data_IF_467491289107
#
_entry.id   IF_467491289107
#
_cell.length_a   1.000
_cell.length_b   1.000
_cell.length_c   1.000
_cell.angle_alpha   90.00
_cell.angle_beta   90.00
_cell.angle_gamma   90.00
#
_symmetry.space_group_name_H-M   'P 1'
#
loop_
_entity.id
_entity.type
_entity.pdbx_description
1 polymer ?
#
# COMPACT_ATOMS: atom_id res chain seq x y z
N UNK A 1 -5.80 -24.45 28.95
CA UNK A 1 -5.90 -22.93 28.91
C UNK A 1 -4.24 -22.01 28.11
N UNK A 2 -4.88 -22.27 26.99
CA UNK A 2 -5.33 -21.53 25.96
C UNK A 2 -4.35 -20.43 25.82
N UNK A 3 -3.65 -20.64 24.58
CA UNK A 3 -2.59 -19.84 24.12
C UNK A 3 -2.40 -20.18 22.78
N UNK A 4 -4.17 -19.73 21.99
CA UNK A 4 -4.60 -19.91 20.58
C UNK A 4 -3.57 -19.26 19.79
N UNK A 5 -2.73 -20.00 19.26
CA UNK A 5 -2.67 -19.47 17.48
C UNK A 5 -3.30 -18.69 16.88
N UNK A 6 -2.86 -17.16 16.66
CA UNK A 6 -3.34 -15.93 16.15
C UNK A 6 -2.66 -16.41 14.44
N UNK A 7 -3.48 -17.19 13.86
CA UNK A 7 -3.69 -17.81 12.54
C UNK A 7 -4.19 -16.55 12.30
N UNK A 8 -3.08 -15.19 11.30
CA UNK A 8 -3.62 -14.71 10.56
C UNK A 8 -4.14 -14.89 9.07
N UNK A 9 -5.30 -16.08 8.79
CA UNK A 9 -5.77 -16.34 7.72
C UNK A 9 -6.56 -15.35 7.10
N UNK A 10 -5.93 -14.10 6.40
CA UNK A 10 -7.05 -13.98 4.94
C UNK A 10 -6.40 -13.54 4.27
N UNK A 11 -6.69 -15.26 3.59
CA UNK A 11 -6.38 -15.11 1.93
C UNK A 11 -7.56 -14.41 1.20
N UNK A 12 -7.53 -13.44 0.89
CA UNK A 12 -8.33 -12.96 -0.14
C UNK A 12 -7.53 -12.39 -1.40
N UNK A 13 -7.33 -13.69 -2.04
CA UNK A 13 -6.93 -13.75 -4.21
C UNK A 13 -7.77 -13.11 -4.71
N UNK A 14 -8.21 -11.83 -5.26
CA UNK A 14 -8.29 -11.36 -6.67
C UNK A 14 -7.73 -11.67 -7.92
N UNK A 15 -8.05 -12.76 -8.27
CA UNK A 15 -7.60 -13.73 -9.12
C UNK A 15 -7.65 -12.85 -10.67
N UNK A 16 -6.32 -12.17 -11.38
CA UNK A 16 -6.46 -12.29 -13.07
C UNK A 16 -5.41 -13.21 -13.40
N UNK A 17 -5.95 -14.41 -14.18
CA UNK A 17 -4.86 -15.16 -14.40
C UNK A 17 -3.84 -14.51 -16.12
N UNK A 18 -2.61 -15.25 -15.84
CA UNK A 18 -1.96 -15.16 -17.45
C UNK A 18 -0.38 -16.31 -17.20
N UNK A 19 -0.97 -17.02 -17.70
CA UNK A 19 0.49 -18.60 -17.31
C UNK A 19 1.69 -17.88 -17.56
N UNK A 20 2.53 -17.63 -16.55
CA UNK A 20 3.97 -17.85 -16.86
C UNK A 20 4.82 -18.13 -15.27
N UNK A 21 5.36 -19.59 -15.40
CA UNK A 21 6.39 -20.25 -14.60
C UNK A 21 5.98 -19.52 -12.98
N UNK A 22 5.96 -20.23 -12.11
CA UNK A 22 5.39 -20.40 -10.72
C UNK A 22 6.12 -19.28 -9.91
N UNK A 23 5.62 -17.87 -10.41
CA UNK A 23 5.97 -16.44 -9.27
C UNK A 23 5.39 -16.94 -8.32
N UNK A 24 5.96 -17.05 -7.38
CA UNK A 24 5.66 -17.07 -5.75
C UNK A 24 4.67 -15.85 -5.75
N UNK A 25 3.20 -16.26 -5.37
CA UNK A 25 2.93 -15.17 -5.11
C UNK A 25 3.06 -14.12 -4.19
N UNK A 26 3.03 -12.86 -4.12
CA UNK A 26 3.15 -11.88 -2.90
C UNK A 26 1.94 -12.28 -1.89
N UNK A 27 3.05 -12.46 -0.80
CA UNK A 27 2.15 -12.38 0.43
C UNK A 27 1.71 -10.81 1.05
N UNK A 28 0.73 -11.24 1.80
CA UNK A 28 0.49 -10.05 2.42
C UNK A 28 1.26 -9.16 3.61
N UNK A 29 2.15 -10.10 3.95
CA UNK A 29 3.41 -10.16 5.02
C UNK A 29 4.43 -9.48 4.21
N UNK A 30 4.58 -9.86 2.73
CA UNK A 30 5.76 -9.37 2.25
C UNK A 30 5.28 -7.93 1.62
N UNK A 31 4.38 -7.87 1.67
CA UNK A 31 3.66 -6.70 0.90
C UNK A 31 3.63 -5.84 2.07
N UNK A 32 3.34 -5.80 3.17
CA UNK A 32 3.88 -5.18 4.36
C UNK A 32 5.16 -4.90 4.65
N UNK A 33 6.03 -5.57 4.11
CA UNK A 33 7.60 -5.71 4.49
C UNK A 33 7.94 -4.38 3.31
N UNK A 34 7.87 -4.57 2.04
CA UNK A 34 7.54 -3.88 1.18
C UNK A 34 7.92 -2.29 1.59
N UNK A 35 6.47 -2.05 1.98
CA UNK A 35 6.01 -0.88 2.34
C UNK A 35 6.17 -0.10 3.56
N UNK A 36 6.95 -0.89 4.20
CA UNK A 36 7.54 -0.20 5.57
C UNK A 36 9.14 0.31 4.69
N UNK A 37 9.75 -1.08 3.93
CA UNK A 37 11.09 -0.60 3.30
C UNK A 37 11.29 1.31 2.41
N UNK A 38 9.97 0.73 1.49
CA UNK A 38 9.73 1.90 0.88
C UNK A 38 9.98 3.12 1.11
N UNK A 39 8.93 3.46 2.68
CA UNK A 39 9.01 4.81 3.54
C UNK A 39 9.94 5.26 4.20
N UNK A 40 10.82 4.02 4.58
CA UNK A 40 12.12 4.55 5.66
C UNK A 40 13.35 4.53 4.43
N UNK A 41 13.26 4.40 3.30
CA UNK A 41 14.04 4.55 2.44
C UNK A 41 14.14 6.11 1.47
N UNK A 42 12.11 6.18 1.03
CA UNK A 42 11.95 7.38 0.36
C UNK A 42 11.92 8.63 1.51
N UNK A 43 11.98 8.59 3.11
CA UNK A 43 12.02 9.59 3.64
C UNK A 43 13.38 9.93 4.40
N UNK A 44 14.36 8.94 3.55
CA UNK A 44 15.47 9.36 4.45
C UNK A 44 16.45 10.48 4.12
N UNK A 45 16.46 11.64 4.80
CA UNK A 45 17.44 12.65 4.28
C UNK A 45 18.56 13.24 3.64
N UNK A 46 19.54 11.53 4.54
CA UNK A 46 20.84 11.93 3.99
C UNK A 46 20.90 11.10 2.37
N UNK A 47 19.97 11.03 1.82
CA UNK A 47 19.92 10.18 0.15
C UNK A 47 19.31 10.97 -0.27
N UNK A 48 18.60 12.12 -0.05
CA UNK A 48 17.82 12.76 -1.30
C UNK A 48 17.97 13.62 -2.61
N UNK A 49 19.59 13.61 -2.84
CA UNK A 49 20.53 13.95 -3.54
C UNK A 49 20.97 13.92 -4.70
N UNK A 50 21.49 12.50 -4.21
CA UNK A 50 21.74 11.50 -5.31
C UNK A 50 21.94 9.67 -5.55
N UNK A 51 20.44 10.02 -5.31
CA UNK A 51 19.59 8.48 -5.45
C UNK A 51 19.28 7.99 -6.81
N UNK A 52 20.32 7.48 -7.69
CA UNK A 52 19.83 6.98 -8.95
C UNK A 52 18.50 5.86 -8.74
N UNK A 53 17.68 6.03 -9.44
CA UNK A 53 16.54 5.44 -9.25
C UNK A 53 16.72 3.80 -9.00
N UNK A 54 17.71 3.23 -9.65
CA UNK A 54 18.52 1.85 -9.06
C UNK A 54 18.80 1.28 -7.93
N UNK A 55 19.28 2.56 -7.72
CA UNK A 55 20.01 2.60 -6.21
C UNK A 55 19.36 2.71 -4.91
N UNK A 56 18.07 3.73 -5.44
CA UNK A 56 16.84 3.57 -4.29
C UNK A 56 16.40 2.23 -4.01
N UNK A 57 16.20 1.35 -5.07
CA UNK A 57 15.76 -0.06 -5.30
C UNK A 57 16.37 -1.13 -4.69
N UNK A 58 17.57 -0.89 -4.82
CA UNK A 58 18.30 -1.88 -4.60
C UNK A 58 19.01 -1.48 -2.69
N UNK A 59 18.51 -0.29 -2.05
CA UNK A 59 18.57 -0.09 -0.61
C UNK A 59 17.42 -0.78 -0.36
N UNK A 60 15.94 -0.35 -1.17
CA UNK A 60 14.75 -0.92 -0.44
C UNK A 60 14.81 -2.45 -0.53
N UNK A 61 15.47 -3.19 -1.67
CA UNK A 61 15.80 -4.38 -1.19
C UNK A 61 16.34 -5.42 -0.58
N UNK A 62 17.72 -4.40 0.29
CA UNK A 62 18.65 -4.58 1.87
C UNK A 62 17.66 -4.37 2.77
N UNK A 63 16.69 -3.28 2.85
CA UNK A 63 15.95 -3.29 3.93
C UNK A 63 14.72 -4.54 4.05
N UNK A 64 14.16 -4.44 3.02
CA UNK A 64 12.92 -5.78 2.57
C UNK A 64 13.62 -7.43 3.19
N UNK A 65 15.35 -7.17 2.74
CA UNK A 65 15.61 -8.95 2.93
C UNK A 65 16.22 -9.26 4.10
N UNK A 66 16.15 -8.07 5.17
CA UNK A 66 16.53 -7.77 6.22
C UNK A 66 15.08 -8.17 7.28
N UNK A 67 13.81 -7.96 6.53
CA UNK A 67 12.37 -8.58 6.98
C UNK A 67 11.59 -9.90 6.59
N UNK A 68 12.07 -10.14 5.57
CA UNK A 68 11.77 -11.54 4.53
C UNK A 68 13.06 -12.48 4.79
N UNK A 69 13.25 -13.28 5.36
CA UNK A 69 14.62 -13.94 5.17
C UNK A 69 14.60 -15.03 4.09
N UNK A 70 15.54 -15.12 3.49
CA UNK A 70 15.64 -16.34 2.14
C UNK A 70 14.60 -16.11 1.26
N UNK A 71 14.66 -14.61 1.15
CA UNK A 71 13.53 -13.73 -0.11
C UNK A 71 14.51 -13.68 -1.40
N UNK A 72 13.90 -14.60 -2.45
CA UNK A 72 13.90 -14.97 -3.79
C UNK A 72 13.68 -13.44 -4.16
N UNK A 73 13.12 -12.30 -4.22
CA UNK A 73 13.15 -11.18 -5.05
C UNK A 73 14.42 -10.45 -5.23
N UNK A 74 13.70 -10.13 -6.32
CA UNK A 74 14.92 -9.04 -6.93
C UNK A 74 14.33 -7.28 -6.67
N UNK A 75 15.18 -6.13 -6.74
CA UNK A 75 14.85 -5.03 -7.03
C UNK A 75 13.82 -4.80 -7.86
N UNK A 76 14.09 -4.91 -9.25
CA UNK A 76 12.97 -5.10 -10.25
C UNK A 76 11.80 -5.31 -9.49
N UNK A 77 11.50 -6.68 -8.96
CA UNK A 77 10.24 -7.43 -8.76
C UNK A 77 9.42 -6.25 -7.42
N UNK A 78 10.30 -6.26 -6.64
CA UNK A 78 9.75 -4.96 -5.36
C UNK A 78 9.47 -3.73 -5.96
N UNK A 79 10.15 -3.35 -7.43
CA UNK A 79 9.56 -1.93 -8.19
C UNK A 79 8.05 -2.19 -8.73
N UNK A 80 8.28 -3.46 -9.61
CA UNK A 80 6.96 -3.77 -10.20
C UNK A 80 5.73 -4.18 -9.15
N UNK A 81 6.13 -4.42 -8.14
CA UNK A 81 4.90 -4.71 -7.22
C UNK A 81 4.49 -3.05 -6.09
N UNK A 82 5.41 -2.86 -6.35
CA UNK A 82 5.23 -1.34 -5.95
C UNK A 82 4.42 -0.45 -6.21
N UNK A 83 4.58 -0.41 -7.65
CA UNK A 83 3.75 0.76 -8.39
C UNK A 83 2.30 -0.04 -8.38
N UNK A 84 2.21 -1.53 -8.92
CA UNK A 84 1.02 -1.70 -8.52
C UNK A 84 -0.21 -1.83 -7.30
N UNK A 85 0.74 -1.60 -6.31
CA UNK A 85 -0.31 -1.57 -4.62
C UNK A 85 -0.36 0.42 -5.09
N UNK A 86 0.88 1.02 -5.01
CA UNK A 86 0.39 2.22 -5.45
C UNK A 86 -0.43 3.13 -6.15
N UNK A 87 -0.51 2.16 -7.41
CA UNK A 87 -1.71 2.07 -8.14
C UNK A 87 -3.44 2.55 -7.30
N UNK A 88 -3.30 1.11 -6.52
CA UNK A 88 -4.49 0.53 -6.08
C UNK A 88 -4.84 1.77 -4.87
N UNK A 89 -3.47 1.96 -4.11
CA UNK A 89 -3.86 3.00 -3.03
C UNK A 89 -4.45 4.49 -3.75
N UNK A 90 -3.74 4.53 -4.64
CA UNK A 90 -4.52 6.15 -5.67
C UNK A 90 -5.81 6.03 -5.59
N UNK A 91 -6.25 4.87 -6.49
CA UNK A 91 -7.50 4.59 -6.78
C UNK A 91 -8.73 4.82 -5.06
N UNK A 92 -8.05 3.93 -4.56
CA UNK A 92 -8.74 4.18 -2.81
C UNK A 92 -8.42 5.37 -2.38
N UNK A 93 -7.78 5.98 -2.05
CA UNK A 93 -7.43 7.69 -1.72
C UNK A 93 -8.25 9.00 -2.49
N UNK A 94 -8.42 8.27 -4.08
CA UNK A 94 -9.51 9.28 -4.88
C UNK A 94 -10.49 9.09 -4.47
N UNK A 95 -11.28 7.75 -4.43
CA UNK A 95 -12.80 7.25 -3.77
C UNK A 95 -12.99 8.11 -2.48
N UNK A 96 -12.20 7.61 -1.55
CA UNK A 96 -12.27 8.38 -0.17
C UNK A 96 -12.55 9.78 -0.14
N UNK A 97 -12.09 10.42 -0.86
CA UNK A 97 -11.50 12.19 -0.93
C UNK A 97 -12.90 12.34 -1.75
N UNK A 98 -13.51 11.55 -2.56
CA UNK A 98 -15.01 11.84 -2.84
C UNK A 98 -15.62 12.10 -2.31
N UNK A 99 -15.80 10.34 -1.58
CA UNK A 99 -17.02 10.40 -0.61
C UNK A 99 -16.94 11.53 0.69
N UNK A 100 -16.26 11.88 0.89
CA UNK A 100 -15.85 13.08 2.10
C UNK A 100 -16.23 14.50 1.34
N UNK A 101 -15.99 14.90 0.33
CA UNK A 101 -16.46 15.73 -0.23
C UNK A 101 -17.98 15.74 -0.54
N UNK A 102 -18.74 14.69 -0.90
CA UNK A 102 -20.05 14.45 -0.88
C UNK A 102 -21.06 14.81 0.36
N UNK A 103 -19.90 14.10 1.49
CA UNK A 103 -20.67 14.25 3.01
C UNK A 103 -20.42 15.72 3.11
N UNK A 104 -19.46 16.48 3.16
CA UNK A 104 -19.86 17.51 3.77
C UNK A 104 -20.68 18.47 2.99
N UNK A 105 -21.15 18.19 1.40
CA UNK A 105 -21.82 19.10 0.55
C UNK A 105 -23.51 18.34 1.05
N UNK A 106 -23.35 17.33 1.49
CA UNK A 106 -24.92 16.81 2.22
C UNK A 106 -25.16 17.56 3.53
N UNK A 107 -23.93 17.77 4.55
CA UNK A 107 -24.29 17.70 5.53
C UNK A 107 -24.48 19.66 5.41
N UNK A 108 -23.86 20.23 4.48
CA UNK A 108 -23.77 21.53 4.50
C UNK A 108 -25.81 22.08 3.46
N UNK A 109 -25.97 21.01 2.87
CA UNK A 109 -27.51 21.55 1.96
C UNK A 109 -28.45 21.11 3.54
N UNK A 110 -28.38 20.17 4.13
CA UNK A 110 -28.58 19.30 5.04
C UNK A 110 -28.91 20.72 6.24
N UNK A 111 -28.19 21.89 6.36
CA UNK A 111 -27.78 22.60 7.41
C UNK A 111 -28.94 23.93 6.90
N UNK A 112 -28.40 24.28 5.77
CA UNK A 112 -29.37 25.22 4.58
C UNK A 112 -30.71 25.16 5.11
N UNK A 113 -31.12 23.53 4.60
CA UNK A 113 -32.09 23.51 4.58
C UNK A 113 -32.97 23.83 5.94
N UNK A 114 -32.51 23.18 7.09
CA UNK A 114 -33.45 23.24 8.67
C UNK A 114 -33.06 24.79 8.74
N UNK A 115 -32.23 25.88 8.20
CA UNK A 115 -32.34 27.50 8.67
C UNK A 115 -33.38 28.18 7.64
N UNK A 116 -33.66 27.31 6.62
CA UNK A 116 -34.68 28.13 5.97
C UNK A 116 -36.05 27.74 5.75
N UNK A 117 -36.44 27.31 7.35
CA UNK A 117 -38.13 26.87 7.71
C UNK A 117 -38.45 27.87 8.81
N UNK A 118 -37.62 28.85 9.33
CA UNK A 118 -38.29 29.72 9.79
C UNK A 118 -38.31 31.11 9.41
N UNK A 119 -38.93 31.78 8.29
CA UNK A 119 -39.53 33.37 8.81
C UNK A 119 -40.90 33.07 8.01
#
# INVERSE_FOLDING_TARGET
MDGGDLSLNEDVQVGKGNSKADKKNWTAIEEVALAKAWIHISTCKKVGNEQGRDKMWERILEHFAATITDTKRTHHSLNTKWKNMNHAMGVFNGLYIQQDYVSTIFDNFSANAVVGERT
#
